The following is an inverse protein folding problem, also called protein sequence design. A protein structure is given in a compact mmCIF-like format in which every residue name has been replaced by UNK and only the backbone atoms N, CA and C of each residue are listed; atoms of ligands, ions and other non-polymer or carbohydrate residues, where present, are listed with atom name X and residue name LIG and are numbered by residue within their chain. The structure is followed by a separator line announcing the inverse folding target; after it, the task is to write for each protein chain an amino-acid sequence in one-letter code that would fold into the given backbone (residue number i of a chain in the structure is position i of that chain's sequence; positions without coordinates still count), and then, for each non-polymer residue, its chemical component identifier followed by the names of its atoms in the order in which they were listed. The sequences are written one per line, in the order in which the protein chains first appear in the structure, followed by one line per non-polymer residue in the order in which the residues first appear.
data_IF_559477640132
#
_entry.id   IF_559477640132
#
_cell.length_a   1.000
_cell.length_b   1.000
_cell.length_c   1.000
_cell.angle_alpha   90.00
_cell.angle_beta   90.00
_cell.angle_gamma   90.00
#
_symmetry.space_group_name_H-M   'P 1'
#
loop_
_entity.id
_entity.type
_entity.pdbx_description
1 polymer ?
#
# COMPACT_ATOMS: atom_id res chain seq x y z
N UNK A 1 -20.48 -8.73 16.37
CA UNK A 1 -20.97 -7.45 16.93
C UNK A 1 -21.36 -6.41 15.92
N UNK A 2 -22.75 -6.25 15.34
CA UNK A 2 -23.06 -5.85 14.04
C UNK A 2 -23.27 -4.41 13.79
N UNK A 3 -22.73 -3.74 14.76
CA UNK A 3 -22.04 -2.28 15.00
C UNK A 3 -20.82 -2.21 14.59
N UNK A 4 -20.18 -2.90 15.07
CA UNK A 4 -18.64 -2.32 14.53
C UNK A 4 -18.29 -1.69 13.63
N UNK A 5 -18.02 0.10 13.85
CA UNK A 5 -17.58 0.82 12.59
C UNK A 5 -16.04 0.96 12.81
N UNK A 6 -15.21 1.36 11.54
CA UNK A 6 -14.22 1.69 11.93
C UNK A 6 -13.87 2.76 11.98
N UNK A 7 -12.39 2.79 12.77
CA UNK A 7 -12.11 4.29 13.46
C UNK A 7 -10.42 4.11 13.63
N UNK A 8 -9.70 5.29 15.06
CA UNK A 8 -9.01 5.84 15.38
C UNK A 8 -7.79 3.93 15.61
N UNK A 9 -8.51 3.05 15.99
CA UNK A 9 -7.63 1.67 16.22
C UNK A 9 -8.68 0.95 14.88
N UNK A 10 -9.78 0.62 14.88
CA UNK A 10 -10.23 -0.25 14.29
C UNK A 10 -10.51 -0.24 12.76
N UNK A 11 -9.76 -0.84 12.24
CA UNK A 11 -9.68 -1.06 10.44
C UNK A 11 -11.08 -2.22 9.99
N UNK A 12 -12.31 -1.89 9.77
CA UNK A 12 -13.03 -2.32 8.96
C UNK A 12 -13.92 -2.15 7.57
N UNK A 13 -13.19 -2.31 6.71
CA UNK A 13 -13.73 -1.75 5.50
C UNK A 13 -14.95 -2.58 5.16
N UNK A 14 -16.06 -1.85 4.62
CA UNK A 14 -17.24 -1.94 4.03
C UNK A 14 -17.19 -3.07 2.91
N UNK A 15 -16.15 -2.62 2.54
CA UNK A 15 -16.03 -4.09 0.88
C UNK A 15 -14.46 -4.30 1.11
N UNK A 16 -13.89 -5.95 0.81
CA UNK A 16 -13.14 -6.24 0.68
C UNK A 16 -12.07 -5.75 -0.62
N UNK A 17 -12.94 -5.04 -1.43
CA UNK A 17 -12.35 -4.83 -2.92
C UNK A 17 -11.85 -3.11 -2.63
N UNK A 18 -11.06 -2.88 -2.54
CA UNK A 18 -10.41 -1.16 -2.55
C UNK A 18 -10.89 -0.86 -4.09
N UNK A 19 -11.80 0.62 -3.74
CA UNK A 19 -12.06 1.33 -5.12
C UNK A 19 -10.88 2.31 -5.45
N UNK A 20 -10.67 2.73 -7.08
CA UNK A 20 -9.29 3.29 -7.94
C UNK A 20 -10.16 5.03 -6.99
N UNK A 21 -9.08 5.88 -6.61
CA UNK A 21 -9.26 7.45 -5.99
C UNK A 21 -10.08 7.63 -7.49
N UNK A 22 -9.57 7.37 -8.92
CA UNK A 22 -10.01 8.49 -9.45
C UNK A 22 -9.89 7.09 -10.95
N UNK A 23 -10.74 7.52 -11.93
CA UNK A 23 -10.93 6.97 -13.32
C UNK A 23 -10.22 7.15 -14.02
N UNK A 24 -9.60 8.38 -14.06
CA UNK A 24 -9.32 9.41 -15.10
C UNK A 24 -7.72 10.24 -14.47
N UNK A 25 -6.95 10.36 -15.00
CA UNK A 25 -5.74 10.82 -14.29
C UNK A 25 -4.93 11.12 -15.31
N UNK A 26 -4.31 12.68 -15.21
CA UNK A 26 -3.08 13.41 -16.08
C UNK A 26 -1.77 13.12 -15.52
N UNK A 27 -1.40 12.90 -16.80
CA UNK A 27 0.07 12.72 -16.67
C UNK A 27 1.43 13.93 -17.15
N UNK A 28 2.40 13.98 -16.68
CA UNK A 28 3.08 14.89 -16.66
C UNK A 28 4.52 14.20 -16.94
N UNK A 29 5.80 13.97 -17.79
CA UNK A 29 7.50 13.75 -17.81
C UNK A 29 7.68 15.00 -17.67
N UNK A 30 8.49 14.97 -16.98
CA UNK A 30 9.96 16.32 -16.79
C UNK A 30 10.94 15.14 -17.09
N UNK A 31 11.77 15.64 -17.58
CA UNK A 31 13.51 15.13 -17.78
C UNK A 31 14.44 16.29 -17.51
N UNK A 32 14.76 16.41 -16.38
CA UNK A 32 16.04 17.39 -15.95
C UNK A 32 17.40 16.51 -16.11
N UNK A 33 18.50 17.33 -15.58
CA UNK A 33 20.04 16.87 -16.17
C UNK A 33 20.10 15.67 -15.24
N UNK A 34 19.98 15.12 -14.11
CA UNK A 34 19.76 14.29 -13.14
C UNK A 34 18.67 13.13 -12.81
N UNK A 35 17.57 14.06 -13.09
CA UNK A 35 16.01 12.97 -12.49
C UNK A 35 15.25 13.10 -13.68
N UNK A 36 14.57 12.25 -14.25
CA UNK A 36 13.39 12.10 -14.73
C UNK A 36 12.20 11.47 -13.88
N UNK A 37 11.11 12.86 -13.96
CA UNK A 37 10.20 12.74 -12.63
C UNK A 37 8.84 12.60 -13.99
N UNK A 38 7.65 11.69 -13.22
CA UNK A 38 6.42 11.36 -13.31
C UNK A 38 5.46 12.15 -12.58
N UNK A 39 4.91 12.95 -12.78
CA UNK A 39 3.71 13.70 -12.33
C UNK A 39 2.62 12.94 -12.57
N UNK A 40 1.70 12.25 -11.82
CA UNK A 40 0.46 11.55 -11.93
C UNK A 40 -0.54 12.85 -11.00
N UNK A 41 -1.25 13.24 -11.76
CA UNK A 41 -2.56 13.57 -10.85
C UNK A 41 -3.83 13.20 -10.95
N UNK A 42 -4.30 12.17 -10.18
CA UNK A 42 -5.76 11.43 -10.08
C UNK A 42 -6.83 12.10 -9.62
N UNK A 43 -6.75 13.24 -9.29
CA UNK A 43 -8.07 13.99 -8.44
C UNK A 43 -7.59 15.27 -7.99
N UNK A 44 -8.33 16.55 -7.78
CA UNK A 44 -8.25 17.59 -6.89
C UNK A 44 -7.45 17.41 -5.50
N UNK A 45 -7.64 16.34 -5.16
CA UNK A 45 -7.00 15.82 -3.65
C UNK A 45 -5.74 14.79 -3.69
N UNK A 46 -5.74 13.93 -4.86
CA UNK A 46 -4.62 13.01 -4.96
C UNK A 46 -3.47 13.15 -6.03
N UNK A 47 -2.07 13.07 -6.03
CA UNK A 47 -1.49 13.21 -6.67
C UNK A 47 -0.42 12.32 -6.09
N UNK A 48 -0.02 11.28 -7.45
CA UNK A 48 1.86 10.99 -7.20
C UNK A 48 3.01 11.50 -7.97
N UNK A 49 3.89 11.54 -7.75
CA UNK A 49 5.39 11.67 -8.14
C UNK A 49 6.30 10.51 -8.32
N UNK A 50 6.93 10.27 -9.30
CA UNK A 50 7.70 9.35 -9.36
C UNK A 50 9.31 9.41 -10.07
N UNK A 51 9.96 9.40 -9.19
CA UNK A 51 11.65 10.02 -9.60
C UNK A 51 12.10 8.88 -9.52
N UNK A 52 13.29 8.79 -10.59
CA UNK A 52 14.49 8.11 -11.58
C UNK A 52 14.96 9.14 -11.39
N UNK A 53 16.03 8.85 -10.05
CA UNK A 53 17.49 9.42 -10.44
C UNK A 53 18.68 9.02 -11.15
N UNK A 54 19.34 9.84 -12.19
CA UNK A 54 20.64 9.52 -12.48
C UNK A 54 21.38 8.03 -11.34
N UNK A 55 21.58 6.89 -11.40
CA UNK A 55 22.63 6.04 -10.99
C UNK A 55 22.03 5.29 -10.10
N UNK A 56 20.58 6.06 -9.06
CA UNK A 56 19.69 5.49 -8.17
C UNK A 56 19.50 3.87 -8.55
N UNK A 57 19.75 3.12 -7.28
CA UNK A 57 19.24 2.19 -6.99
C UNK A 57 17.63 1.71 -6.68
N UNK A 58 16.84 2.54 -6.92
CA UNK A 58 15.68 2.30 -6.60
C UNK A 58 14.59 3.70 -7.00
N UNK A 59 13.56 3.78 -7.32
CA UNK A 59 12.42 4.58 -7.69
C UNK A 59 11.72 5.16 -6.53
N UNK A 60 11.97 6.29 -6.65
CA UNK A 60 11.03 7.15 -5.28
C UNK A 60 9.91 7.89 -5.95
N UNK A 61 8.83 7.84 -4.86
CA UNK A 61 7.37 7.66 -5.23
C UNK A 61 7.17 8.81 -3.93
N UNK A 62 6.57 10.01 -4.29
CA UNK A 62 5.99 10.97 -3.37
C UNK A 62 4.40 10.53 -3.51
N UNK A 63 3.86 10.78 -2.63
CA UNK A 63 2.12 10.83 -3.04
C UNK A 63 1.96 12.07 -2.01
N UNK A 64 0.72 12.68 -2.62
CA UNK A 64 -0.20 13.79 -1.79
C UNK A 64 -1.20 13.87 -2.05
N UNK A 65 -1.80 13.39 -0.72
CA UNK A 65 -3.49 12.97 0.05
C UNK A 65 -3.70 13.81 0.97
N UNK A 66 -4.92 14.37 0.24
CA UNK A 66 -5.68 15.55 1.35
C UNK A 66 -5.85 16.98 0.37
N UNK A 67 -7.60 17.70 0.79
CA UNK A 67 -8.27 17.05 2.11
C UNK A 67 -9.21 15.84 1.56
N UNK A 68 -9.20 14.44 1.87
CA UNK A 68 -9.80 13.59 1.76
C UNK A 68 -11.78 14.42 1.92
N UNK A 69 -11.77 13.75 0.64
CA UNK A 69 -13.53 14.06 0.66
C UNK A 69 -14.63 13.38 1.28
N UNK A 70 -15.13 13.95 2.29
CA UNK A 70 -15.87 13.56 3.58
C UNK A 70 -17.83 14.07 2.74
N UNK A 71 -17.81 14.94 2.21
CA UNK A 71 -19.67 15.36 2.06
C UNK A 71 -20.15 14.31 1.45
N UNK A 72 -20.23 13.49 1.27
CA UNK A 72 -20.50 11.99 0.85
C UNK A 72 -20.88 11.29 2.02
N UNK A 73 -20.67 11.52 3.24
CA UNK A 73 -20.85 10.93 4.52
C UNK A 73 -19.80 9.42 4.51
N UNK A 74 -19.14 9.85 3.57
CA UNK A 74 -18.40 7.80 3.61
C UNK A 74 -16.88 8.48 3.97
N UNK A 75 -16.78 7.52 4.97
CA UNK A 75 -15.68 7.56 5.39
C UNK A 75 -14.36 6.68 4.79
N UNK A 76 -12.83 7.18 3.87
CA UNK A 76 -12.44 6.72 2.87
C UNK A 76 -10.58 6.41 3.87
N UNK A 77 -10.25 4.93 4.02
CA UNK A 77 -9.22 4.70 3.98
C UNK A 77 -8.23 4.04 2.99
N UNK A 78 -7.22 5.43 2.47
CA UNK A 78 -6.35 5.80 1.09
C UNK A 78 -5.07 4.34 1.11
N UNK A 79 -5.09 3.96 0.29
CA UNK A 79 -4.02 3.00 -0.05
C UNK A 79 -2.99 2.79 -1.42
N UNK A 80 -1.79 3.20 -1.40
CA UNK A 80 -1.17 2.79 -2.24
C UNK A 80 -0.79 0.90 -2.32
N UNK A 81 -1.38 0.25 -3.53
CA UNK A 81 -1.29 -0.53 -3.64
C UNK A 81 -0.39 -1.40 -5.11
N UNK A 82 0.67 -1.71 -5.17
CA UNK A 82 1.20 -2.43 -6.05
C UNK A 82 1.28 -3.75 -6.75
N UNK A 83 0.92 -4.31 -7.26
CA UNK A 83 -0.35 -5.34 -8.28
C UNK A 83 1.41 -6.14 -9.32
N UNK A 84 1.98 -7.15 -8.86
CA UNK A 84 3.11 -7.61 -9.87
C UNK A 84 2.76 -9.25 -10.31
N UNK A 85 3.05 -10.02 -11.14
CA UNK A 85 2.88 -11.30 -11.38
C UNK A 85 4.27 -12.10 -10.52
N UNK A 86 4.70 -11.79 -8.98
CA UNK A 86 5.68 -12.22 -7.88
C UNK A 86 4.76 -13.11 -8.02
N UNK A 87 5.34 -14.48 -8.07
CA UNK A 87 4.55 -15.64 -6.79
C UNK A 87 4.97 -15.73 -6.05
N UNK A 88 4.43 -15.02 -4.87
CA UNK A 88 5.06 -14.23 -3.65
C UNK A 88 4.46 -15.99 -2.35
N UNK A 89 3.36 -16.79 -3.22
CA UNK A 89 3.09 -17.69 -2.46
C UNK A 89 1.72 -17.48 -0.98
N UNK A 90 0.95 -16.38 -1.31
CA UNK A 90 0.91 -15.74 -0.04
C UNK A 90 1.82 -15.49 0.94
N UNK A 91 3.12 -15.42 0.88
CA UNK A 91 4.08 -14.45 1.99
C UNK A 91 4.38 -13.52 1.31
N UNK A 92 4.60 -12.45 2.58
CA UNK A 92 5.35 -11.50 2.51
C UNK A 92 5.96 -11.02 3.82
N UNK A 93 6.96 -9.98 4.04
CA UNK A 93 7.63 -10.05 5.22
C UNK A 93 7.65 -8.50 5.31
N UNK A 94 7.83 -8.48 6.64
CA UNK A 94 7.22 -7.13 7.71
C UNK A 94 8.67 -7.11 8.39
N UNK A 95 9.66 -5.71 8.72
CA UNK A 95 9.69 -4.87 9.77
C UNK A 95 9.04 -5.41 11.15
N UNK A 96 9.76 -5.13 12.28
CA UNK A 96 9.40 -5.39 13.78
C UNK A 96 10.42 -4.08 13.95
N UNK A 97 9.82 -2.82 14.69
CA UNK A 97 9.94 -1.91 14.93
C UNK A 97 11.74 -1.63 14.26
N UNK A 98 11.19 -1.44 12.82
CA UNK A 98 12.79 -1.21 11.88
C UNK A 98 13.83 -2.34 12.27
N UNK A 99 13.62 -3.19 12.81
CA UNK A 99 14.56 -4.26 13.10
C UNK A 99 14.76 -5.36 12.52
N UNK A 100 13.81 -6.65 13.23
CA UNK A 100 14.03 -8.12 13.03
C UNK A 100 12.91 -7.77 11.92
N UNK A 101 12.68 -9.48 10.90
CA UNK A 101 11.56 -9.42 10.00
C UNK A 101 11.09 -10.75 10.22
N UNK A 102 9.78 -10.33 9.75
CA UNK A 102 8.92 -11.50 10.28
C UNK A 102 7.68 -11.58 8.98
N UNK A 103 8.39 -13.15 8.48
CA UNK A 103 7.70 -13.95 7.46
C UNK A 103 5.99 -13.90 7.87
N UNK A 104 4.95 -13.07 7.03
CA UNK A 104 3.47 -12.97 7.31
C UNK A 104 2.96 -14.09 6.03
N UNK A 105 2.02 -14.63 6.35
CA UNK A 105 1.42 -15.43 5.35
C UNK A 105 0.09 -15.00 5.53
N UNK A 106 -0.82 -15.05 4.59
CA UNK A 106 -2.32 -14.38 4.35
C UNK A 106 -3.54 -15.31 5.02
N UNK A 107 -4.15 -14.80 5.26
CA UNK A 107 -5.16 -15.59 6.25
C UNK A 107 -4.46 -17.10 7.26
N UNK A 108 -3.50 -16.70 8.04
CA UNK A 108 -2.86 -17.87 8.46
C UNK A 108 -2.40 -17.01 10.39
N UNK A 109 -2.04 -17.65 11.01
CA UNK A 109 -1.77 -17.93 12.29
C UNK A 109 -0.79 -18.97 13.09
N UNK A 110 0.41 -18.76 12.92
CA UNK A 110 1.73 -19.81 13.30
C UNK A 110 1.47 -20.44 14.96
N UNK A 111 0.45 -19.88 15.78
CA UNK A 111 -0.10 -20.29 17.17
C UNK A 111 -1.31 -20.57 17.34
N UNK A 112 -1.98 -20.42 16.41
CA UNK A 112 -3.48 -21.31 16.90
C UNK A 112 -3.90 -21.74 15.27
N UNK A 113 -5.60 -22.48 15.03
CA UNK A 113 -6.51 -22.32 13.80
C UNK A 113 -7.06 -21.05 13.52
N UNK A 114 -6.56 -20.33 13.16
CA UNK A 114 -7.49 -19.12 12.40
C UNK A 114 -8.35 -19.45 11.84
N UNK A 115 -9.80 -19.13 12.16
CA UNK A 115 -10.57 -18.61 11.27
C UNK A 115 -11.00 -17.20 10.66
N UNK A 116 -10.77 -17.08 9.28
CA UNK A 116 -11.02 -15.58 8.76
C UNK A 116 -12.30 -15.47 9.18
N UNK A 117 -12.30 -14.09 9.54
CA UNK A 117 -13.58 -13.48 9.92
C UNK A 117 -13.51 -12.01 9.31
N UNK A 118 -12.37 -11.44 9.16
CA UNK A 118 -12.13 -10.35 8.21
C UNK A 118 -11.03 -10.14 7.47
N UNK A 119 -11.01 -10.44 6.16
CA UNK A 119 -10.18 -10.87 5.11
C UNK A 119 -9.19 -9.84 4.71
N UNK A 120 -9.21 -8.53 4.89
CA UNK A 120 -8.13 -7.50 4.55
C UNK A 120 -8.22 -7.01 5.58
N UNK A 121 -8.64 -6.49 7.22
CA UNK A 121 -8.02 -6.29 8.08
C UNK A 121 -7.17 -7.17 8.98
N UNK A 122 -8.02 -7.83 8.82
CA UNK A 122 -6.92 -9.75 9.86
C UNK A 122 -5.36 -9.72 9.05
N UNK A 123 -4.98 -9.44 8.12
CA UNK A 123 -3.79 -9.49 7.04
C UNK A 123 -2.69 -7.95 7.51
N UNK A 124 -3.14 -7.04 7.91
CA UNK A 124 -2.76 -5.94 7.89
C UNK A 124 -1.76 -5.87 9.00
N UNK A 125 -0.66 -5.53 9.19
CA UNK A 125 0.40 -5.57 9.87
C UNK A 125 1.46 -4.10 10.11
N UNK A 126 1.69 -3.65 11.17
CA UNK A 126 2.35 -2.87 11.57
C UNK A 126 4.01 -2.52 10.27
N UNK A 127 3.80 -2.06 9.78
CA UNK A 127 5.42 -1.48 9.07
C UNK A 127 6.05 -0.05 9.64
N UNK A 128 7.20 -0.47 10.12
CA UNK A 128 7.97 0.74 10.44
C UNK A 128 9.21 1.65 9.29
N UNK A 129 9.47 0.19 8.60
CA UNK A 129 10.56 0.57 7.55
C UNK A 129 10.59 0.55 5.93
N UNK A 130 10.04 -0.96 6.03
CA UNK A 130 10.02 -2.23 4.78
C UNK A 130 9.00 -2.94 5.37
N UNK A 131 8.65 -3.28 3.88
CA UNK A 131 7.47 -4.54 3.31
C UNK A 131 8.15 -5.15 1.88
N UNK A 132 8.29 -6.25 2.19
CA UNK A 132 8.55 -7.14 0.21
C UNK A 132 7.77 -8.35 0.52
N UNK A 133 7.70 -8.35 -1.10
CA UNK A 133 7.84 -9.82 -1.75
C UNK A 133 8.00 -10.67 -2.49
N UNK A 134 8.41 -11.62 -2.56
CA UNK A 134 9.44 -12.18 -3.61
C UNK A 134 8.94 -13.47 -4.01
N UNK A 135 9.55 -14.06 -5.03
CA UNK A 135 9.76 -15.06 -6.05
C UNK A 135 10.78 -15.56 -5.57
N UNK A 136 11.16 -16.95 -6.22
CA UNK A 136 12.70 -17.45 -6.48
C UNK A 136 13.70 -16.63 -7.12
N UNK A 137 13.46 -15.72 -7.78
CA UNK A 137 14.06 -14.84 -9.15
C UNK A 137 14.29 -13.43 -8.51
N UNK A 138 13.17 -12.75 -8.14
CA UNK A 138 13.00 -11.29 -8.19
C UNK A 138 12.02 -10.75 -6.57
N UNK A 139 12.64 -10.10 -6.41
CA UNK A 139 11.65 -9.15 -4.94
C UNK A 139 11.88 -8.01 -5.02
N UNK A 140 10.29 -7.29 -4.94
CA UNK A 140 9.62 -5.99 -4.54
C UNK A 140 9.84 -6.03 -3.32
N UNK A 141 10.29 -4.40 -3.26
CA UNK A 141 10.63 -4.09 -1.40
C UNK A 141 10.15 -2.74 -1.62
N UNK A 142 9.37 -1.94 -0.77
CA UNK A 142 8.87 -0.84 -0.50
C UNK A 142 9.33 -0.47 1.01
N UNK A 143 9.92 0.86 0.76
CA UNK A 143 10.81 1.63 1.96
C UNK A 143 9.47 2.49 2.31
N UNK A 144 9.40 3.10 3.56
CA UNK A 144 9.07 3.68 4.32
C UNK A 144 9.37 4.64 5.70
#
# INVERSE_FOLDING_TARGET
PDFQASGAYIFRPVSPTAQPVSQARSLTCVKAVSVQTAVIVFNDWTSQEISLYDEGEFVEVEWTVGPIPIDDNMGKEIIIRYDTDINSQSKYYTDANGREVLERTRDYRPTWNYTVVENVSGNYYPINSRIWIKDQNRQLTVLT
#
